data_IF_197454980784
#
_entry.id   IF_197454980784
#
_cell.length_a   1.000
_cell.length_b   1.000
_cell.length_c   1.000
_cell.angle_alpha   90.00
_cell.angle_beta   90.00
_cell.angle_gamma   90.00
#
_symmetry.space_group_name_H-M   'P 1'
#
loop_
_entity.id
_entity.type
_entity.pdbx_description
1 polymer ?
#
# COMPACT_ATOMS: atom_id res chain seq x y z
N UNK A 1 -14.18 -0.29 -43.17
CA UNK A 1 -13.49 0.39 -41.73
C UNK A 1 -12.55 1.40 -42.53
N UNK A 2 -12.63 2.50 -42.21
CA UNK A 2 -12.09 3.98 -42.49
C UNK A 2 -11.24 3.50 -42.27
N UNK A 3 -9.86 4.32 -43.31
CA UNK A 3 -8.79 4.89 -42.86
C UNK A 3 -8.62 5.79 -41.66
N UNK A 4 -9.21 6.64 -42.07
CA UNK A 4 -8.99 7.54 -41.14
C UNK A 4 -9.22 7.33 -39.31
N UNK A 5 -10.36 5.97 -39.16
CA UNK A 5 -10.40 5.70 -37.92
C UNK A 5 -9.11 4.47 -37.37
N UNK A 6 -8.39 4.18 -38.28
CA UNK A 6 -7.55 3.21 -38.30
C UNK A 6 -6.10 4.18 -37.72
N UNK A 7 -6.04 5.48 -38.17
CA UNK A 7 -5.06 5.80 -38.02
C UNK A 7 -5.54 7.09 -36.47
N UNK A 8 -6.74 7.33 -36.26
CA UNK A 8 -6.83 7.80 -34.99
C UNK A 8 -7.05 6.89 -33.94
N UNK A 9 -7.00 5.37 -33.83
CA UNK A 9 -7.11 3.97 -33.16
C UNK A 9 -5.62 4.11 -32.84
N UNK A 10 -4.65 4.19 -34.23
CA UNK A 10 -3.40 3.95 -33.75
C UNK A 10 -2.65 5.90 -33.43
N UNK A 11 -2.75 6.39 -33.43
CA UNK A 11 -2.64 7.23 -32.56
C UNK A 11 -3.54 7.33 -30.53
N UNK A 12 -4.24 6.88 -30.50
CA UNK A 12 -5.12 6.76 -28.93
C UNK A 12 -3.96 5.90 -28.21
N UNK A 13 -3.54 4.60 -29.54
CA UNK A 13 -2.84 3.73 -28.38
C UNK A 13 -1.31 4.16 -28.35
N UNK A 14 -0.83 4.73 -29.53
CA UNK A 14 0.48 5.65 -28.76
C UNK A 14 0.60 6.27 -28.09
N UNK A 15 -0.76 6.96 -27.62
CA UNK A 15 -0.33 8.13 -26.72
C UNK A 15 -0.58 7.12 -25.33
N UNK A 16 -1.49 6.46 -24.87
CA UNK A 16 -1.84 5.15 -24.15
C UNK A 16 -0.53 4.65 -23.64
N UNK A 17 0.37 3.90 -24.53
CA UNK A 17 1.19 3.41 -24.32
C UNK A 17 2.75 4.75 -24.19
N UNK A 18 2.72 5.86 -24.32
CA UNK A 18 3.48 6.50 -23.71
C UNK A 18 3.03 7.15 -22.43
N UNK A 19 1.79 6.90 -21.87
CA UNK A 19 0.95 7.36 -20.78
C UNK A 19 1.71 6.69 -19.61
N UNK A 20 1.48 5.22 -20.28
CA UNK A 20 1.57 4.25 -19.40
C UNK A 20 3.10 4.33 -19.39
N UNK A 21 3.80 4.19 -19.94
CA UNK A 21 5.43 4.24 -19.92
C UNK A 21 5.88 5.83 -19.13
N UNK A 22 5.48 6.80 -19.23
CA UNK A 22 5.64 8.15 -18.18
C UNK A 22 5.40 7.49 -16.46
N UNK A 23 4.07 6.84 -16.45
CA UNK A 23 3.47 6.40 -15.56
C UNK A 23 4.57 5.37 -14.73
N UNK A 24 4.97 4.39 -15.43
CA UNK A 24 6.06 3.61 -14.51
C UNK A 24 7.41 4.38 -14.43
N UNK A 25 7.90 4.69 -15.11
CA UNK A 25 8.70 5.73 -14.79
C UNK A 25 8.89 6.71 -13.40
N UNK A 26 7.56 7.34 -13.20
CA UNK A 26 7.27 8.43 -12.25
C UNK A 26 7.18 7.11 -11.11
N UNK A 27 6.59 5.88 -10.86
CA UNK A 27 6.31 5.26 -10.05
C UNK A 27 7.95 4.23 -9.72
N UNK A 28 8.61 3.97 -10.81
CA UNK A 28 9.57 3.35 -10.39
C UNK A 28 10.43 4.51 -9.80
N UNK A 29 10.71 5.99 -10.26
CA UNK A 29 11.26 7.41 -9.91
C UNK A 29 10.97 7.09 -7.72
N UNK A 30 9.54 7.03 -7.51
CA UNK A 30 9.18 7.48 -6.61
C UNK A 30 9.35 6.22 -5.49
N UNK A 31 9.64 4.76 -5.81
CA UNK A 31 9.80 4.15 -4.89
C UNK A 31 11.32 4.27 -4.22
N UNK A 32 11.81 5.07 -4.82
CA UNK A 32 13.59 5.25 -4.18
C UNK A 32 13.42 6.75 -3.00
N UNK A 33 12.40 7.34 -3.18
CA UNK A 33 12.53 8.56 -2.38
C UNK A 33 12.03 8.38 -1.32
N UNK A 34 12.80 9.02 -0.28
CA UNK A 34 12.24 8.82 1.28
C UNK A 34 11.62 9.15 1.78
N UNK A 35 11.10 8.17 2.16
CA UNK A 35 9.58 8.27 3.01
C UNK A 35 10.01 7.49 4.53
N UNK A 36 8.99 7.65 5.47
CA UNK A 36 9.03 6.80 6.32
C UNK A 36 7.73 7.07 7.34
N UNK A 37 7.33 5.95 8.02
CA UNK A 37 6.00 5.83 8.71
C UNK A 37 6.09 6.59 10.13
N UNK A 38 5.15 7.32 10.06
CA UNK A 38 5.25 8.63 11.40
C UNK A 38 3.84 7.63 12.20
N UNK A 39 2.72 7.40 11.72
CA UNK A 39 2.09 6.35 12.42
C UNK A 39 1.29 5.48 12.15
N UNK A 40 1.27 4.05 13.02
CA UNK A 40 0.85 2.66 12.76
C UNK A 40 -0.71 2.58 13.74
N UNK A 41 -1.84 2.29 13.03
CA UNK A 41 -3.51 2.08 13.58
C UNK A 41 -3.75 1.17 13.41
N UNK A 42 -4.18 0.21 14.37
CA UNK A 42 -4.84 -1.20 13.78
C UNK A 42 -6.03 -1.05 14.67
N UNK A 43 -7.33 -1.38 13.45
CA UNK A 43 -8.64 -1.35 13.76
C UNK A 43 -9.21 -2.42 13.78
N UNK A 44 -10.29 -2.72 14.18
CA UNK A 44 -11.00 -3.93 14.37
C UNK A 44 -11.09 -5.09 15.46
N UNK A 45 -9.27 -5.21 15.61
CA UNK A 45 -8.62 -6.25 16.57
C UNK A 45 -9.39 -6.14 17.41
N UNK A 46 -10.44 -7.37 18.03
CA UNK A 46 -10.96 -6.98 19.52
C UNK A 46 -10.19 -7.89 20.58
N UNK A 47 -10.00 -8.56 19.83
CA UNK A 47 -9.44 -10.37 20.65
C UNK A 47 -7.69 -10.56 20.68
N UNK A 48 -7.71 -10.46 19.23
CA UNK A 48 -6.30 -10.43 18.48
C UNK A 48 -5.36 -9.48 19.68
N UNK A 49 -3.53 -10.46 20.06
CA UNK A 49 -3.10 -9.06 20.92
C UNK A 49 -2.20 -8.40 20.01
N UNK A 50 -2.11 -6.81 20.53
CA UNK A 50 -1.26 -6.18 19.89
C UNK A 50 0.28 -7.08 19.29
N UNK A 51 0.78 -7.26 20.15
CA UNK A 51 2.16 -8.10 20.10
C UNK A 51 2.51 -8.90 18.74
N UNK A 52 1.29 -9.43 18.20
CA UNK A 52 1.24 -10.02 17.10
C UNK A 52 1.25 -9.25 16.15
N UNK A 53 0.46 -7.99 16.23
CA UNK A 53 0.91 -7.13 14.77
C UNK A 53 1.93 -6.49 14.67
N UNK A 54 2.54 -5.96 15.99
CA UNK A 54 3.77 -5.50 16.09
C UNK A 54 5.04 -6.58 15.64
N UNK A 55 5.20 -7.75 15.81
CA UNK A 55 6.28 -8.81 15.12
C UNK A 55 6.10 -9.06 13.92
N UNK A 56 4.54 -8.59 13.14
CA UNK A 56 4.47 -8.66 11.91
C UNK A 56 4.96 -7.47 11.44
N UNK A 57 4.41 -6.28 12.05
CA UNK A 57 4.92 -5.12 11.52
C UNK A 57 6.45 -4.07 11.22
N UNK A 58 7.17 -4.91 12.18
CA UNK A 58 8.59 -4.73 12.63
C UNK A 58 9.43 -3.99 11.37
N UNK A 59 9.64 -4.58 10.60
CA UNK A 59 10.19 -4.27 8.87
C UNK A 59 9.15 -3.43 8.53
N UNK A 60 8.15 -3.11 8.49
CA UNK A 60 7.85 -1.94 7.99
C UNK A 60 7.86 -0.34 8.16
N UNK A 61 7.86 -0.68 10.08
CA UNK A 61 8.45 0.49 10.62
C UNK A 61 9.69 1.49 10.56
N UNK A 62 10.46 0.40 9.66
CA UNK A 62 11.96 0.28 9.93
C UNK A 62 12.19 0.62 8.62
N UNK A 63 11.33 0.83 7.38
CA UNK A 63 10.92 1.59 5.69
C UNK A 63 12.03 2.93 6.23
N UNK A 64 12.66 2.85 4.86
CA UNK A 64 13.34 4.21 4.51
C UNK A 64 12.64 4.93 3.29
N UNK A 65 12.07 3.96 2.19
CA UNK A 65 12.01 4.77 1.13
C UNK A 65 10.27 4.12 1.12
N UNK A 66 9.43 4.91 0.13
CA UNK A 66 8.28 4.62 -0.40
C UNK A 66 8.22 3.21 -0.81
N UNK A 67 8.99 2.36 -1.65
CA UNK A 67 9.04 0.83 -2.02
C UNK A 67 9.25 0.19 -1.16
N UNK A 68 10.01 0.43 0.00
CA UNK A 68 10.34 -0.10 1.12
C UNK A 68 8.69 -0.45 2.17
N UNK A 69 8.33 0.96 2.30
CA UNK A 69 6.51 0.75 3.01
C UNK A 69 6.16 -0.25 2.39
N UNK A 70 5.45 -0.28 0.65
CA UNK A 70 4.59 -0.79 0.86
C UNK A 70 4.82 -1.88 0.40
N UNK A 71 6.50 -2.57 0.06
CA UNK A 71 6.72 -3.54 -0.09
C UNK A 71 6.57 -4.44 1.60
N UNK A 72 7.20 -4.01 2.76
CA UNK A 72 7.08 -4.46 4.01
C UNK A 72 5.31 -4.69 4.47
N UNK A 73 5.03 -3.79 4.17
CA UNK A 73 3.05 -3.73 4.68
C UNK A 73 2.65 -5.13 3.72
N UNK A 74 3.12 -4.78 2.53
CA UNK A 74 2.16 -5.79 1.83
C UNK A 74 2.79 -7.45 2.44
N UNK A 75 4.33 -7.79 2.93
CA UNK A 75 4.61 -8.74 3.15
C UNK A 75 4.20 -9.38 4.63
N UNK A 76 3.61 -7.92 5.17
CA UNK A 76 2.74 -7.82 6.63
C UNK A 76 1.37 -8.65 6.80
N UNK A 77 0.95 -7.77 5.52
CA UNK A 77 -0.42 -8.17 5.38
C UNK A 77 -0.50 -9.70 4.94
N UNK A 78 0.36 -10.34 3.99
CA UNK A 78 -0.07 -11.77 3.35
C UNK A 78 0.85 -12.77 4.84
N UNK A 79 1.24 -11.90 5.76
CA UNK A 79 1.59 -13.01 7.34
C UNK A 79 0.42 -12.90 7.85
N UNK A 80 -0.15 -11.81 7.90
CA UNK A 80 -1.50 -12.10 8.93
C UNK A 80 -2.45 -12.94 8.30
N UNK A 81 -2.46 -12.99 6.92
CA UNK A 81 -3.85 -13.77 6.15
C UNK A 81 -3.37 -15.23 6.33
N UNK A 82 -2.18 -15.74 6.10
CA UNK A 82 -1.79 -16.57 6.43
C UNK A 82 -2.05 -17.44 8.01
N UNK A 83 -2.39 -16.92 8.93
CA UNK A 83 -2.51 -17.59 10.03
C UNK A 83 -4.20 -17.47 9.98
N UNK A 84 -5.09 -16.96 9.11
CA UNK A 84 -6.55 -17.71 9.19
C UNK A 84 -7.55 -17.01 10.08
N UNK A 85 -7.18 -16.49 11.05
CA UNK A 85 -7.89 -15.62 11.95
C UNK A 85 -8.38 -14.86 11.62
N UNK A 86 -8.34 -13.92 10.64
CA UNK A 86 -8.72 -12.70 10.23
C UNK A 86 -9.94 -12.88 8.83
N UNK A 87 -10.97 -12.92 8.49
CA UNK A 87 -12.29 -12.73 7.38
C UNK A 87 -11.66 -11.56 6.23
N UNK A 88 -11.29 -10.55 6.74
CA UNK A 88 -11.08 -9.21 5.60
C UNK A 88 -9.37 -8.55 6.55
N UNK A 89 -8.81 -7.90 5.87
CA UNK A 89 -7.50 -7.07 6.27
C UNK A 89 -7.57 -6.50 4.94
N UNK A 90 -7.69 -4.49 5.47
CA UNK A 90 -7.84 -3.67 4.80
C UNK A 90 -6.37 -2.81 4.74
N UNK A 91 -5.64 -2.49 4.17
CA UNK A 91 -4.78 -1.54 4.41
C UNK A 91 -4.75 0.12 3.62
N UNK A 92 -4.28 0.96 4.52
CA UNK A 92 -4.29 1.97 3.91
C UNK A 92 -2.88 2.91 4.30
N UNK A 93 -2.61 3.38 2.95
CA UNK A 93 -1.44 4.43 3.09
C UNK A 93 -1.72 5.49 2.70
N UNK A 94 -1.72 6.93 4.03
CA UNK A 94 -1.77 8.11 3.58
C UNK A 94 -0.50 9.16 3.88
N UNK A 95 -0.29 9.95 3.41
CA UNK A 95 0.31 11.32 3.72
C UNK A 95 -0.05 11.75 5.25
N UNK A 96 1.08 11.81 5.92
CA UNK A 96 0.55 12.64 7.62
C UNK A 96 0.02 13.72 7.34
N UNK A 97 -0.32 13.91 8.63
CA UNK A 97 -2.10 14.72 8.25
C UNK A 97 -0.87 15.88 9.97
N UNK A 98 0.15 15.08 10.82
CA UNK A 98 0.24 15.60 11.64
C UNK A 98 1.46 16.45 11.52
N UNK A 99 1.45 17.79 12.14
CA UNK A 99 1.89 19.18 11.67
C UNK A 99 3.25 18.86 12.33
N UNK A 100 3.43 18.16 13.40
CA UNK A 100 5.02 17.55 13.72
C UNK A 100 5.49 16.39 12.78
N UNK A 101 4.95 16.05 11.88
CA UNK A 101 5.35 15.03 11.33
C UNK A 101 6.86 15.51 10.28
N UNK A 102 7.97 14.81 9.98
CA UNK A 102 8.77 15.53 9.13
C UNK A 102 8.16 15.59 7.55
N UNK A 103 8.87 15.74 6.50
CA UNK A 103 7.95 15.80 4.88
C UNK A 103 8.41 14.31 4.57
N UNK A 104 7.49 13.90 3.63
CA UNK A 104 7.40 12.21 3.70
C UNK A 104 7.06 11.30 4.41
N UNK A 105 6.26 12.31 5.31
CA UNK A 105 5.68 10.66 6.49
C UNK A 105 4.64 10.29 6.01
N UNK A 106 4.40 8.96 6.05
CA UNK A 106 2.48 8.66 5.81
C UNK A 106 2.55 7.77 7.50
N UNK A 107 0.83 7.82 7.65
CA UNK A 107 0.29 7.00 8.26
C UNK A 107 -0.27 5.75 7.64
N UNK A 108 0.02 4.35 8.36
CA UNK A 108 -0.31 3.21 7.94
C UNK A 108 -1.53 3.16 8.93
N UNK A 109 -3.04 2.55 8.18
CA UNK A 109 -3.87 2.19 8.94
C UNK A 109 -4.44 0.77 8.43
N UNK A 110 -4.50 -0.25 9.88
CA UNK A 110 -4.55 -1.59 9.36
C UNK A 110 -6.08 -2.00 9.71
N UNK A 111 -6.98 -2.30 8.76
CA UNK A 111 -8.20 -2.70 9.17
C UNK A 111 -8.28 -3.87 9.25
N UNK A 112 -9.11 -5.12 10.22
CA UNK A 112 -8.76 -5.95 10.42
C UNK A 112 -10.48 -6.65 10.99
N UNK A 113 -11.10 -7.69 10.29
CA UNK A 113 -12.28 -8.15 10.83
C UNK A 113 -11.84 -9.81 11.31
N UNK A 114 -12.23 -9.53 12.53
CA UNK A 114 -11.60 -11.59 13.25
C UNK A 114 -12.46 -12.14 13.21
N UNK A 115 -12.56 -13.76 12.68
CA UNK A 115 -13.25 -14.22 12.36
C UNK A 115 -13.71 -15.00 13.38
N UNK A 116 -15.27 -15.30 13.32
CA UNK A 116 -16.03 -15.39 14.48
C UNK A 116 -15.97 -16.95 15.34
N UNK A 117 -15.46 -17.07 16.48
CA UNK A 117 -15.38 -18.63 16.89
C UNK A 117 -16.45 -19.44 17.18
N UNK A 118 -17.29 -18.90 16.98
CA UNK A 118 -18.99 -19.34 16.58
C UNK A 118 -19.40 -19.25 15.49
N UNK A 119 -19.47 -20.84 15.02
CA UNK A 119 -20.24 -20.73 13.67
C UNK A 119 -22.05 -20.57 13.94
#
# INVERSE_FOLDING_TARGET
>A
MNFDDLKAQEELRREREAAERRLESWVSAAKNDKYYINSFRIHGAKKTRALLFEAVLNRALKAKTLGEVIQFTNEATSNLARLDIFKEIDVLLDTSNDPLAPPGALDVEIAVEEKSRFW
#
